data_IF_935210558280
#
_entry.id   IF_935210558280
#
_cell.length_a   1.000
_cell.length_b   1.000
_cell.length_c   1.000
_cell.angle_alpha   90.00
_cell.angle_beta   90.00
_cell.angle_gamma   90.00
#
_symmetry.space_group_name_H-M   'P 1'
#
loop_
_entity.id
_entity.type
_entity.pdbx_description
1 polymer ?
#
# COMPACT_ATOMS: atom_id res chain seq x y z
N UNK A 1 -4.37 31.87 4.42
CA UNK A 1 -2.80 31.07 4.44
C UNK A 1 -3.22 29.35 3.85
N UNK A 2 -4.29 29.50 3.23
CA UNK A 2 -4.23 27.38 3.13
C UNK A 2 -3.98 27.78 1.65
N UNK A 3 -4.05 28.33 0.77
CA UNK A 3 -4.39 28.09 -0.68
C UNK A 3 -2.85 28.31 -1.22
N UNK A 4 -2.14 28.20 -0.56
CA UNK A 4 -0.39 28.01 -1.05
C UNK A 4 0.50 26.63 -0.77
N UNK A 5 -0.48 26.12 0.13
CA UNK A 5 0.00 24.59 0.96
C UNK A 5 -0.94 23.67 -0.38
N UNK A 6 -1.64 23.74 -0.86
CA UNK A 6 -2.36 22.82 -2.22
C UNK A 6 -1.86 22.46 -3.13
N UNK A 7 -1.44 24.05 -3.59
CA UNK A 7 -0.20 23.96 -4.57
C UNK A 7 0.73 23.41 -4.99
N UNK A 8 1.62 23.21 -4.06
CA UNK A 8 2.65 22.43 -3.29
C UNK A 8 2.88 21.06 -3.25
N UNK A 9 1.83 21.04 -2.99
CA UNK A 9 1.93 19.32 -2.68
C UNK A 9 1.46 18.90 -4.27
N UNK A 10 0.63 19.49 -4.96
CA UNK A 10 -0.03 19.39 -6.45
C UNK A 10 1.52 18.65 -7.19
N UNK A 11 2.56 19.65 -6.99
CA UNK A 11 3.56 19.46 -7.76
C UNK A 11 4.26 18.36 -7.70
N UNK A 12 4.23 17.80 -6.96
CA UNK A 12 5.30 16.87 -6.68
C UNK A 12 4.36 15.16 -7.48
N UNK A 13 3.37 15.53 -7.84
CA UNK A 13 2.73 14.40 -8.51
C UNK A 13 2.40 14.63 -9.92
N UNK A 14 2.05 15.48 -10.63
CA UNK A 14 1.84 16.27 -11.69
C UNK A 14 2.85 16.43 -12.48
N UNK A 15 3.08 14.81 -12.90
CA UNK A 15 3.58 14.27 -14.27
C UNK A 15 2.52 14.76 -15.75
N UNK A 16 2.08 16.20 -15.66
CA UNK A 16 0.45 15.76 -16.91
C UNK A 16 1.25 14.59 -17.66
N UNK A 17 0.63 13.73 -18.10
CA UNK A 17 0.78 12.79 -18.95
C UNK A 17 -0.66 13.14 -19.36
N UNK A 18 -1.23 12.30 -20.41
CA UNK A 18 -2.58 12.88 -21.43
C UNK A 18 -2.94 11.36 -20.30
N UNK A 19 -4.56 12.01 -20.09
CA UNK A 19 -5.13 10.75 -18.98
C UNK A 19 -5.49 9.60 -19.99
N UNK A 20 -5.59 9.38 -20.99
CA UNK A 20 -5.98 8.32 -21.87
C UNK A 20 -3.89 7.42 -21.71
N UNK A 21 -3.04 8.27 -21.26
CA UNK A 21 -2.06 7.43 -21.20
C UNK A 21 -1.79 6.76 -19.77
N UNK A 22 -2.39 7.74 -19.12
CA UNK A 22 -2.35 7.03 -17.50
C UNK A 22 -3.32 5.76 -17.36
N UNK A 23 -4.59 6.14 -17.71
CA UNK A 23 -5.47 5.20 -17.87
C UNK A 23 -5.00 3.79 -18.50
N UNK A 24 -4.59 3.58 -19.69
CA UNK A 24 -3.92 2.72 -20.21
C UNK A 24 -2.67 1.75 -18.99
N UNK A 25 -1.63 2.64 -18.85
CA UNK A 25 -0.81 2.21 -18.45
C UNK A 25 -1.57 1.39 -16.79
N UNK A 26 -2.12 2.23 -16.03
CA UNK A 26 -2.94 1.80 -15.11
C UNK A 26 -3.58 0.54 -15.39
N UNK A 27 -4.21 0.04 -16.58
CA UNK A 27 -5.45 -1.04 -17.16
C UNK A 27 -3.92 -2.10 -17.40
N UNK A 28 -3.12 -1.89 -17.98
CA UNK A 28 -2.41 -2.75 -18.46
C UNK A 28 -0.97 -3.06 -17.16
N UNK A 29 -0.90 -2.73 -16.24
CA UNK A 29 -0.05 -2.73 -14.79
C UNK A 29 -1.23 -3.50 -14.44
N UNK A 30 -2.14 -3.83 -14.02
CA UNK A 30 -3.55 -4.27 -13.78
C UNK A 30 -3.50 -5.91 -14.04
N UNK A 31 -3.62 -5.50 -15.39
CA UNK A 31 -3.60 -7.08 -16.18
C UNK A 31 -2.41 -7.91 -15.88
N UNK A 32 -1.11 -7.10 -16.25
CA UNK A 32 0.42 -7.87 -15.71
C UNK A 32 0.05 -8.20 -14.20
N UNK A 33 0.06 -7.51 -13.50
CA UNK A 33 0.20 -7.81 -11.43
C UNK A 33 -1.25 -8.83 -11.67
N UNK A 34 -2.32 -8.95 -12.22
CA UNK A 34 -3.35 -10.24 -11.92
C UNK A 34 -2.61 -11.62 -12.73
N UNK A 35 -2.31 -11.33 -13.97
CA UNK A 35 -1.35 -12.60 -14.62
C UNK A 35 -0.22 -13.51 -13.80
N UNK A 36 0.68 -12.13 -13.16
CA UNK A 36 1.52 -12.63 -12.18
C UNK A 36 0.96 -13.66 -10.97
N UNK A 37 0.07 -12.81 -10.30
CA UNK A 37 -0.58 -13.21 -9.75
C UNK A 37 -1.07 -14.89 -9.78
N UNK A 38 -1.51 -15.53 -11.04
CA UNK A 38 -2.39 -16.73 -11.03
C UNK A 38 -1.22 -17.53 -11.15
N UNK A 39 0.07 -16.91 -12.31
CA UNK A 39 0.99 -17.64 -12.75
C UNK A 39 1.63 -17.88 -11.35
N UNK A 40 1.96 -16.84 -10.57
CA UNK A 40 2.93 -17.67 -9.20
C UNK A 40 1.83 -18.81 -8.41
N UNK A 41 0.50 -18.58 -8.13
CA UNK A 41 -0.32 -19.75 -7.52
C UNK A 41 -1.61 -20.05 -8.39
N UNK A 42 -1.11 -21.42 -8.87
CA UNK A 42 -2.12 -21.86 -9.81
C UNK A 42 -3.83 -21.74 -9.48
N UNK A 43 -3.75 -22.25 -8.24
CA UNK A 43 -4.82 -21.94 -6.87
C UNK A 43 -5.99 -20.84 -6.70
N UNK A 44 -7.08 -21.24 -5.92
CA UNK A 44 -7.95 -19.91 -5.62
C UNK A 44 -6.87 -18.70 -4.67
N UNK A 45 -5.80 -19.00 -4.19
CA UNK A 45 -5.02 -18.28 -3.30
C UNK A 45 -4.77 -17.42 -4.62
N UNK A 46 -3.74 -17.46 -6.25
CA UNK A 46 -3.65 -16.50 -6.93
C UNK A 46 -4.65 -16.04 -7.44
N UNK A 47 -6.13 -16.50 -7.61
CA UNK A 47 -6.98 -15.31 -7.90
C UNK A 47 -7.56 -14.27 -6.66
N UNK A 48 -7.24 -14.47 -5.74
CA UNK A 48 -7.17 -13.69 -4.49
C UNK A 48 -6.38 -12.83 -4.27
N UNK A 49 -5.11 -13.56 -4.77
CA UNK A 49 -4.11 -12.06 -5.11
C UNK A 49 -4.09 -11.40 -6.26
N UNK A 50 -4.34 -11.84 -7.42
CA UNK A 50 -4.95 -11.14 -8.16
C UNK A 50 -6.07 -10.18 -8.29
N UNK A 51 -7.32 -10.45 -7.72
CA UNK A 51 -8.33 -9.27 -7.21
C UNK A 51 -7.39 -8.36 -6.26
N UNK A 52 -6.59 -8.87 -5.26
CA UNK A 52 -6.10 -7.74 -4.59
C UNK A 52 -5.43 -6.78 -5.03
N UNK A 53 -4.90 -6.91 -6.34
CA UNK A 53 -3.46 -6.50 -7.00
C UNK A 53 -3.99 -5.34 -7.59
N UNK A 54 -5.36 -5.59 -8.15
CA UNK A 54 -6.43 -4.35 -8.63
C UNK A 54 -6.78 -3.58 -7.53
N UNK A 55 -7.11 -4.23 -6.30
CA UNK A 55 -7.50 -3.27 -5.32
C UNK A 55 -6.23 -2.20 -4.56
N UNK A 56 -4.98 -2.73 -4.45
CA UNK A 56 -3.58 -2.27 -4.55
C UNK A 56 -2.80 -1.16 -5.21
N UNK A 57 -3.81 -1.78 -6.61
CA UNK A 57 -3.35 -0.56 -7.54
C UNK A 57 -4.23 0.76 -7.66
N UNK A 58 -5.98 0.04 -7.52
CA UNK A 58 -6.96 1.34 -7.45
C UNK A 58 -6.35 1.81 -5.68
N UNK A 59 -5.87 1.69 -4.72
CA UNK A 59 -5.94 1.93 -3.47
C UNK A 59 -4.65 3.38 -3.75
N UNK A 60 -3.56 2.95 -4.87
CA UNK A 60 -2.62 3.67 -4.79
C UNK A 60 -2.68 4.84 -5.99
N UNK A 61 -3.77 4.44 -6.79
CA UNK A 61 -3.86 6.04 -7.60
C UNK A 61 -4.73 6.49 -7.06
N UNK A 62 -5.45 5.94 -6.15
CA UNK A 62 -6.95 7.41 -5.76
C UNK A 62 -5.25 8.44 -4.72
N UNK A 63 -4.70 7.12 -3.93
CA UNK A 63 -3.93 7.48 -2.78
C UNK A 63 -3.04 8.94 -3.69
N UNK A 64 -2.10 8.50 -4.50
CA UNK A 64 -1.48 9.83 -5.45
C UNK A 64 -2.52 11.07 -5.96
N UNK A 65 -3.58 10.53 -6.22
CA UNK A 65 -4.24 12.10 -6.58
C UNK A 65 -5.37 12.80 -5.65
N UNK A 66 -5.13 11.93 -4.41
CA UNK A 66 -6.24 12.99 -3.66
C UNK A 66 -5.93 12.78 -1.74
N UNK A 67 -4.97 12.12 -2.10
CA UNK A 67 -3.88 11.55 -0.25
C UNK A 67 -5.20 10.71 0.83
N UNK A 68 -6.43 10.15 0.15
CA UNK A 68 -7.10 9.71 0.77
C UNK A 68 -7.18 8.47 0.81
N UNK A 69 -7.03 7.19 1.27
CA UNK A 69 -7.35 5.82 1.42
C UNK A 69 -8.67 5.18 1.68
N UNK A 70 -9.35 4.81 0.48
CA UNK A 70 -10.98 4.92 0.49
C UNK A 70 -11.67 3.50 1.84
N UNK A 71 -12.15 3.79 2.36
CA UNK A 71 -12.23 2.76 3.46
C UNK A 71 -13.30 1.56 2.94
N UNK A 72 -14.00 1.49 1.81
CA UNK A 72 -14.43 1.20 1.03
C UNK A 72 -13.33 -0.42 0.36
N UNK A 73 -12.17 0.41 0.24
CA UNK A 73 -11.23 -0.36 -0.77
C UNK A 73 -10.15 -1.21 0.45
N UNK A 74 -10.04 -0.44 1.40
CA UNK A 74 -9.27 -1.33 2.83
C UNK A 74 -10.03 -2.47 3.31
N UNK A 75 -11.42 -2.21 3.34
CA UNK A 75 -12.11 -2.91 3.99
C UNK A 75 -11.90 -4.17 2.71
N UNK A 76 -12.42 -4.17 1.79
CA UNK A 76 -12.23 -4.95 0.47
C UNK A 76 -10.67 -5.79 0.36
N UNK A 77 -9.81 -5.00 0.56
CA UNK A 77 -8.46 -5.45 1.18
C UNK A 77 -8.01 -6.90 2.06
N UNK A 78 -8.92 -6.07 2.88
CA UNK A 78 -8.95 -7.23 4.82
C UNK A 78 -9.82 -8.27 3.97
N UNK A 79 -10.85 -8.21 3.66
CA UNK A 79 -11.89 -9.17 3.63
C UNK A 79 -11.52 -10.61 2.38
N UNK A 80 -10.54 -9.72 1.06
CA UNK A 80 -9.63 -10.78 0.52
C UNK A 80 -8.36 -11.68 1.17
N UNK A 81 -7.97 -10.79 1.97
CA UNK A 81 -6.61 -11.30 2.88
C UNK A 81 -7.31 -12.37 3.76
N UNK A 82 -8.38 -12.31 4.32
CA UNK A 82 -8.95 -13.07 5.27
C UNK A 82 -9.46 -14.70 4.16
N UNK A 83 -10.52 -13.73 3.33
CA UNK A 83 -10.84 -15.03 2.25
C UNK A 83 -9.56 -16.15 1.58
N UNK A 84 -8.53 -15.45 1.92
CA UNK A 84 -7.21 -16.67 1.33
C UNK A 84 -6.74 -17.54 2.33
N UNK A 85 -6.98 -17.09 3.58
CA UNK A 85 -7.30 -17.97 5.19
C UNK A 85 -7.78 -19.54 4.69
N UNK A 86 -9.11 -19.24 4.27
CA UNK A 86 -9.77 -20.21 3.84
C UNK A 86 -9.31 -21.20 2.82
N UNK A 87 -8.89 -20.43 1.73
CA UNK A 87 -7.85 -21.24 0.77
C UNK A 87 -6.78 -21.97 1.26
N UNK A 88 -6.38 -21.87 2.45
CA UNK A 88 -5.56 -23.33 2.59
C UNK A 88 -6.00 -24.39 3.75
N UNK A 89 -4.93 -25.22 3.74
CA UNK A 89 -5.53 -26.34 4.63
C UNK A 89 -6.47 -26.31 5.52
N UNK A 90 -7.46 -27.22 5.68
CA UNK A 90 -8.69 -26.95 7.15
C UNK A 90 -8.29 -27.46 8.13
N UNK A 91 -7.30 -28.04 8.61
CA UNK A 91 -6.46 -28.39 9.88
C UNK A 91 -6.06 -27.79 10.69
N UNK A 92 -5.77 -26.65 10.31
CA UNK A 92 -5.08 -24.96 10.61
C UNK A 92 -5.65 -23.86 10.55
N UNK A 93 -7.51 -24.13 10.17
CA UNK A 93 -8.08 -22.86 9.92
C UNK A 93 -8.57 -21.78 10.65
N UNK A 94 -8.95 -22.23 11.75
CA UNK A 94 -9.20 -21.24 12.88
C UNK A 94 -8.12 -20.34 13.66
N UNK A 95 -6.89 -21.27 14.05
CA UNK A 95 -5.52 -20.45 14.62
C UNK A 95 -5.24 -19.81 13.65
N UNK A 96 -5.08 -20.15 12.23
CA UNK A 96 -4.35 -19.47 11.32
C UNK A 96 -5.52 -17.71 10.60
N UNK A 97 -6.60 -17.72 11.21
CA UNK A 97 -7.40 -16.91 11.01
C UNK A 97 -7.32 -15.76 12.33
N UNK A 98 -7.06 -16.60 13.31
CA UNK A 98 -6.78 -16.20 14.42
C UNK A 98 -5.56 -15.24 14.43
N UNK A 99 -4.14 -15.71 13.68
CA UNK A 99 -3.08 -15.12 13.94
C UNK A 99 -3.12 -14.07 12.72
N UNK A 100 -4.04 -14.24 11.85
CA UNK A 100 -4.17 -13.19 10.39
C UNK A 100 -5.00 -11.88 10.97
N UNK A 101 -5.85 -12.54 12.18
CA UNK A 101 -6.52 -11.31 12.65
C UNK A 101 -5.29 -10.74 13.45
N UNK A 102 -5.04 -11.18 14.59
CA UNK A 102 -4.22 -10.43 15.77
C UNK A 102 -3.04 -9.86 14.96
N UNK A 103 -2.05 -9.89 13.90
CA UNK A 103 -0.97 -9.63 13.05
C UNK A 103 -1.16 -8.46 12.58
N UNK A 104 -2.73 -8.44 12.05
CA UNK A 104 -3.90 -7.19 11.10
C UNK A 104 -3.89 -5.81 12.35
N UNK A 105 -4.52 -6.10 13.58
CA UNK A 105 -4.86 -5.83 14.63
C UNK A 105 -3.50 -5.12 15.12
N UNK A 106 -2.54 -5.94 15.90
CA UNK A 106 -1.20 -5.38 15.98
C UNK A 106 -0.38 -4.46 15.07
N UNK A 107 -0.34 -4.59 13.84
CA UNK A 107 0.41 -4.19 13.33
C UNK A 107 -0.48 -2.51 12.65
N UNK A 108 -1.69 -2.28 12.84
CA UNK A 108 -2.81 -1.35 12.63
C UNK A 108 -2.22 -0.50 14.51
N UNK A 109 -2.23 -1.03 15.45
CA UNK A 109 -2.10 -0.58 16.52
C UNK A 109 -0.79 0.02 16.32
N UNK A 110 0.45 -0.78 15.83
CA UNK A 110 1.89 0.14 16.07
C UNK A 110 1.84 1.12 15.20
N UNK A 111 1.39 0.97 13.94
CA UNK A 111 1.19 2.45 13.63
C UNK A 111 -0.03 3.48 13.84
N UNK A 112 -0.71 3.10 14.53
CA UNK A 112 -1.43 4.34 15.40
C UNK A 112 -0.85 4.75 16.71
N UNK A 113 -0.34 3.87 17.16
CA UNK A 113 0.77 4.53 18.30
C UNK A 113 2.07 4.81 18.03
N UNK A 114 2.54 4.88 17.17
CA UNK A 114 3.58 5.76 16.11
C UNK A 114 3.68 7.41 15.81
N UNK A 115 2.03 6.93 15.03
CA UNK A 115 1.88 8.53 14.62
C UNK A 115 0.89 9.36 15.90
N UNK A 116 0.55 8.65 17.04
CA UNK A 116 0.34 9.51 18.55
C UNK A 116 1.50 10.29 18.82
N UNK A 117 2.63 9.00 18.74
CA UNK A 117 3.61 9.59 19.78
C UNK A 117 4.53 10.58 18.88
N UNK A 118 4.76 10.13 17.34
CA UNK A 118 4.75 11.53 16.59
C UNK A 118 4.33 12.26 16.67
N UNK A 119 2.82 12.41 16.44
CA UNK A 119 2.18 13.75 16.53
C UNK A 119 2.48 15.04 18.26
N UNK A 120 2.74 13.87 19.55
CA UNK A 120 2.70 14.09 20.88
C UNK A 120 4.60 15.14 20.94
N UNK A 121 5.58 14.70 20.18
CA UNK A 121 6.53 15.35 19.83
C UNK A 121 6.84 16.07 18.99
N UNK A 122 6.24 16.50 17.56
CA UNK A 122 6.52 16.70 16.19
C UNK A 122 5.54 18.16 16.15
N UNK A 123 4.30 18.10 17.65
CA UNK A 123 3.10 18.74 17.36
C UNK A 123 2.60 18.94 15.76
N UNK A 124 2.67 17.68 14.85
CA UNK A 124 2.13 17.96 13.12
C UNK A 124 2.36 16.15 13.03
N UNK A 125 0.45 16.13 12.52
CA UNK A 125 0.54 14.45 11.95
C UNK A 125 1.96 14.22 10.76
N UNK A 126 2.21 13.06 11.18
CA UNK A 126 3.37 12.70 10.55
C UNK A 126 2.87 11.82 9.81
N UNK A 127 1.95 10.54 9.95
CA UNK A 127 1.79 9.47 9.26
C UNK A 127 -0.35 9.85 9.21
N UNK A 128 -0.71 9.21 8.08
CA UNK A 128 -1.96 9.46 7.73
C UNK A 128 -2.94 8.03 8.59
N UNK A 129 -4.09 8.53 8.66
CA UNK A 129 -4.90 7.24 8.95
C UNK A 129 -4.54 6.58 8.31
N UNK A 130 -5.07 6.52 6.73
CA UNK A 130 -5.24 6.02 5.59
C UNK A 130 -3.66 4.68 5.56
N UNK A 131 -2.48 4.94 6.30
CA UNK A 131 -1.46 4.03 6.32
C UNK A 131 -1.40 3.46 7.57
N UNK A 132 -2.24 3.93 8.53
CA UNK A 132 -3.03 2.88 9.41
C UNK A 132 -3.61 1.90 9.26
N UNK A 133 -4.74 1.64 8.35
CA UNK A 133 -5.21 1.38 7.81
C UNK A 133 -4.91 -0.15 6.87
N UNK A 134 -3.91 0.25 5.83
CA UNK A 134 -3.27 -0.21 5.30
C UNK A 134 -2.54 -1.08 5.85
N UNK A 135 -1.54 -0.58 6.88
CA UNK A 135 -1.11 -1.57 8.22
C UNK A 135 -1.69 -2.30 8.63
N UNK A 136 -3.09 -2.65 8.75
CA UNK A 136 -3.73 -3.43 9.68
C UNK A 136 -3.83 -4.43 8.09
N UNK A 137 -4.35 -3.95 6.74
CA UNK A 137 -4.35 -5.21 5.65
C UNK A 137 -2.82 -6.05 5.46
N UNK A 138 -1.53 -5.24 5.78
CA UNK A 138 -0.74 -5.96 5.34
C UNK A 138 -0.19 -6.92 6.62
N UNK A 139 -1.10 -6.74 7.60
CA UNK A 139 -0.81 -7.98 8.79
C UNK A 139 -1.78 -9.22 8.81
N UNK A 140 -2.67 -8.73 7.75
CA UNK A 140 -3.66 -9.95 7.16
C UNK A 140 -3.39 -10.63 6.30
N UNK A 141 -2.49 -9.88 4.88
CA UNK A 141 -1.73 -10.91 3.98
C UNK A 141 -0.88 -10.99 4.50
N UNK A 142 -0.03 -10.67 5.02
CA UNK A 142 1.72 -11.42 5.54
C UNK A 142 2.06 -11.47 6.63
N UNK A 143 2.65 -12.88 6.55
CA UNK A 143 3.40 -12.98 7.87
C UNK A 143 4.28 -12.25 8.42
N UNK A 144 5.07 -12.06 9.95
CA UNK A 144 5.90 -11.16 10.87
C UNK A 144 6.78 -11.22 10.13
N UNK A 145 7.60 -12.21 9.54
CA UNK A 145 9.05 -12.05 8.80
C UNK A 145 8.54 -11.35 7.03
N UNK A 146 7.28 -10.83 6.61
CA UNK A 146 7.53 -9.99 5.32
C UNK A 146 6.85 -8.73 5.38
N UNK A 147 6.58 -8.63 6.53
CA UNK A 147 6.22 -6.95 7.24
C UNK A 147 7.19 -6.06 7.21
N UNK A 148 8.35 -6.48 7.25
CA UNK A 148 9.72 -5.74 7.69
C UNK A 148 9.92 -5.58 5.87
N UNK A 149 9.69 -6.53 5.08
CA UNK A 149 10.52 -5.81 3.70
C UNK A 149 9.34 -5.83 3.18
N UNK A 150 7.97 -6.03 3.18
CA UNK A 150 7.22 -4.87 2.79
C UNK A 150 7.27 -3.23 3.24
N UNK A 151 7.32 -2.92 4.19
CA UNK A 151 7.86 -2.24 4.58
C UNK A 151 8.89 -0.71 4.45
N UNK A 152 9.97 -1.89 4.04
CA UNK A 152 11.52 -1.63 3.55
C UNK A 152 11.04 -0.90 2.02
N UNK A 153 10.59 -2.13 1.32
CA UNK A 153 10.20 -2.01 0.21
C UNK A 153 9.47 -0.99 -0.42
N UNK A 154 8.60 -0.11 0.50
CA UNK A 154 7.79 0.71 0.31
C UNK A 154 8.19 2.24 0.23
N UNK A 155 9.13 2.45 1.33
CA UNK A 155 9.81 3.20 2.12
C UNK A 155 10.95 3.43 0.90
N UNK A 156 11.67 2.21 0.61
CA UNK A 156 12.69 2.54 -0.67
C UNK A 156 12.13 3.29 -1.96
N UNK A 157 11.44 2.56 -1.79
CA UNK A 157 10.63 3.38 -3.29
C UNK A 157 10.12 4.74 -3.30
N UNK A 158 9.51 4.64 -2.31
CA UNK A 158 9.01 6.51 -1.85
C UNK A 158 10.58 7.03 -1.46
N UNK A 159 12.07 6.74 -1.38
CA UNK A 159 12.90 7.70 -1.17
C UNK A 159 13.19 8.20 -2.23
N UNK A 160 13.36 6.74 -3.18
CA UNK A 160 13.96 6.67 -4.60
C UNK A 160 13.00 7.53 -5.75
N UNK A 161 11.93 7.32 -4.92
CA UNK A 161 11.26 8.42 -6.20
C UNK A 161 11.03 9.84 -5.45
N UNK A 162 11.23 9.97 -4.61
CA UNK A 162 11.55 11.71 -3.87
C UNK A 162 12.90 12.22 -4.58
N UNK A 163 13.76 11.01 -4.28
CA UNK A 163 15.49 11.50 -5.03
C UNK A 163 15.62 11.65 -5.95
N UNK A 164 14.98 11.13 -7.48
CA UNK A 164 14.61 11.37 -8.52
C UNK A 164 13.62 12.33 -8.95
N UNK A 165 12.90 12.98 -8.27
CA UNK A 165 11.68 13.85 -8.25
C UNK A 165 12.60 15.21 -8.01
N UNK A 166 13.53 14.79 -6.90
CA UNK A 166 13.99 16.22 -6.84
C UNK A 166 15.36 16.69 -7.98
N UNK A 167 16.06 15.38 -8.26
CA UNK A 167 17.09 15.48 -9.17
C UNK A 167 16.55 15.87 -10.52
N UNK A 168 15.13 16.24 -11.13
CA UNK A 168 14.54 16.27 -12.46
C UNK A 168 14.26 17.80 -11.87
N UNK A 169 13.49 18.08 -11.05
CA UNK A 169 12.88 19.20 -11.09
C UNK A 169 14.22 20.53 -10.67
N UNK A 170 15.11 20.31 -9.73
CA UNK A 170 16.03 20.56 -9.25
C UNK A 170 15.18 21.92 -7.98
N UNK A 171 14.23 21.49 -7.31
CA UNK A 171 13.50 21.23 -6.48
C UNK A 171 14.26 21.40 -5.19
N UNK A 172 14.19 21.91 -4.01
CA UNK A 172 14.69 21.57 -2.67
C UNK A 172 13.71 20.69 -2.23
N UNK A 173 14.04 19.23 -1.50
CA UNK A 173 13.58 18.11 -0.99
C UNK A 173 12.69 18.51 -0.01
N UNK A 174 12.93 20.21 0.43
CA UNK A 174 11.93 20.69 1.54
C UNK A 174 11.02 20.76 0.84
N UNK A 175 10.76 21.33 -0.01
CA UNK A 175 9.77 21.51 -1.60
C UNK A 175 8.74 19.86 -1.26
N UNK A 176 8.65 19.30 -0.93
CA UNK A 176 7.90 18.11 -1.22
C UNK A 176 7.19 17.80 0.28
N UNK A 177 6.71 18.62 1.01
CA UNK A 177 5.78 18.60 1.73
C UNK A 177 4.97 17.81 2.48
N UNK A 178 4.70 16.67 1.35
CA UNK A 178 3.61 15.51 1.66
C UNK A 178 3.85 14.31 0.33
N UNK A 179 4.55 13.25 0.94
CA UNK A 179 4.38 11.77 0.03
C UNK A 179 3.54 11.35 0.40
N UNK A 180 2.27 10.67 -0.66
CA UNK A 180 1.45 9.77 -0.60
C UNK A 180 2.15 8.30 -0.26
N UNK A 181 2.12 8.00 1.31
CA UNK A 181 2.82 6.44 1.11
C UNK A 181 2.17 5.57 0.87
N UNK A 182 0.67 5.44 1.33
CA UNK A 182 -0.24 4.34 0.40
C UNK A 182 0.31 3.91 -1.04
N UNK A 183 0.73 4.80 -1.75
CA UNK A 183 0.63 5.04 -3.11
C UNK A 183 1.89 3.50 -3.15
N UNK A 184 2.81 3.65 -2.30
CA UNK A 184 4.24 2.51 -2.16
C UNK A 184 3.75 1.21 -1.59
N UNK A 185 2.97 1.56 -0.33
CA UNK A 185 2.77 0.60 0.30
C UNK A 185 1.84 -0.36 0.22
N UNK A 186 0.46 0.52 -0.33
CA UNK A 186 -0.43 -0.89 -0.91
C UNK A 186 0.27 -1.96 -1.90
N UNK A 187 1.48 -1.59 -3.01
CA UNK A 187 2.02 -2.42 -4.06
C UNK A 187 2.76 -3.27 -3.34
N UNK A 188 3.65 -2.93 -1.97
CA UNK A 188 4.43 -3.56 -1.53
C UNK A 188 4.09 -4.45 -1.27
N UNK A 189 2.98 -4.63 -0.53
CA UNK A 189 2.13 -5.59 0.41
C UNK A 189 1.83 -6.39 -0.69
N UNK A 190 1.42 -6.24 -2.38
CA UNK A 190 1.29 -7.55 -3.36
C UNK A 190 2.37 -8.22 -3.23
N UNK A 191 3.61 -7.01 -3.91
CA UNK A 191 4.77 -7.58 -4.34
C UNK A 191 5.17 -8.62 -3.25
N UNK A 192 5.64 -8.37 -2.06
CA UNK A 192 6.00 -9.20 -1.22
C UNK A 192 5.10 -10.71 -0.83
N UNK A 193 3.81 -10.11 -1.06
CA UNK A 193 2.91 -11.61 -1.11
C UNK A 193 3.43 -12.25 -2.12
N UNK A 194 3.71 -12.30 -3.36
CA UNK A 194 4.43 -12.75 -4.23
C UNK A 194 5.63 -13.04 -4.03
N UNK A 195 6.20 -12.29 -4.10
CA UNK A 195 7.33 -13.41 -3.16
C UNK A 195 7.53 -14.17 -2.53
N UNK A 196 6.40 -14.35 -1.65
CA UNK A 196 6.61 -15.40 -0.93
C UNK A 196 6.03 -16.98 -1.33
N UNK A 197 5.17 -16.53 -2.38
CA UNK A 197 4.57 -17.56 -3.22
C UNK A 197 5.40 -18.26 -4.08
N UNK A 198 6.11 -17.43 -5.05
CA UNK A 198 7.61 -17.63 -6.02
C UNK A 198 8.20 -18.47 -4.99
N UNK A 199 8.85 -18.45 -4.05
CA UNK A 199 9.81 -19.33 -3.05
C UNK A 199 9.15 -19.96 -2.40
#
# INVERSE_FOLDING_TARGET
MPERLSRCSQKFLTFRAPTHVTVTAAFVLCAVCMATSVAADPSSAGLLGAAFSAVAIAIAVIDARLFVIPDELTILALVLGLANVFVQPPDWMVPTLATAASRGAALAAMFWLLRIAYRSVRLRDGIGLGDVKLAGVAGVWLDWNLIPIAIEVAAGSALIACGIAALLRRDSIQAITRLPFGLFFAPAIWVTWLIWKVW
#
